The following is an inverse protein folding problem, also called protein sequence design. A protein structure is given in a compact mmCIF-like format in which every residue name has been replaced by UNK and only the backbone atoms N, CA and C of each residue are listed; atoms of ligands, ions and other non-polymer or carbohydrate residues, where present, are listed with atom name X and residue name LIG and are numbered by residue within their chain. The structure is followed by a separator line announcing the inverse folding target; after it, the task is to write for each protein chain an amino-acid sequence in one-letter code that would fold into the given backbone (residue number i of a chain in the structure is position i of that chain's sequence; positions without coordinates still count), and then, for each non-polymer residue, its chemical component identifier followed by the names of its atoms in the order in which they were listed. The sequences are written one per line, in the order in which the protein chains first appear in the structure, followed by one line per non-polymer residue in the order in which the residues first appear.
data_IF_241789694204
#
_entry.id   IF_241789694204
#
_cell.length_a   1.000
_cell.length_b   1.000
_cell.length_c   1.000
_cell.angle_alpha   90.00
_cell.angle_beta   90.00
_cell.angle_gamma   90.00
#
_symmetry.space_group_name_H-M   'P 1'
#
loop_
_entity.id
_entity.type
_entity.pdbx_description
1 polymer ?
#
# COMPACT_ATOMS: atom_id res chain seq x y z
N UNK A 1 35.38 15.25 3.82
CA UNK A 1 34.02 14.60 3.74
C UNK A 1 33.65 15.52 2.49
N UNK A 2 33.15 14.75 1.39
CA UNK A 2 32.18 14.95 0.25
C UNK A 2 31.46 14.97 0.01
N UNK A 3 30.12 15.76 -0.71
CA UNK A 3 28.88 15.40 -1.13
C UNK A 3 28.99 15.54 -2.51
N UNK A 4 27.84 14.48 -2.56
CA UNK A 4 27.26 14.17 -3.82
C UNK A 4 25.62 14.76 -3.82
N UNK A 5 25.25 15.34 -5.05
CA UNK A 5 24.02 15.70 -5.25
C UNK A 5 23.60 14.75 -6.33
N UNK A 6 22.52 13.74 -6.25
CA UNK A 6 22.15 12.70 -7.26
C UNK A 6 20.67 13.46 -7.71
N UNK A 7 20.61 13.11 -8.78
CA UNK A 7 18.95 13.88 -9.11
C UNK A 7 18.16 12.24 -8.56
N UNK A 8 16.71 12.57 -8.33
CA UNK A 8 15.72 11.79 -8.16
C UNK A 8 14.99 11.56 -8.36
N UNK A 9 13.89 10.47 -9.16
CA UNK A 9 13.13 10.16 -9.92
C UNK A 9 12.05 9.88 -8.69
N UNK A 10 10.67 10.32 -8.49
CA UNK A 10 9.81 10.39 -7.44
C UNK A 10 8.66 9.55 -8.18
N UNK A 11 7.42 9.01 -8.11
CA UNK A 11 6.29 8.56 -8.58
C UNK A 11 5.08 9.51 -7.52
N UNK A 12 4.14 10.04 -8.27
CA UNK A 12 3.25 10.49 -7.72
C UNK A 12 2.36 9.40 -6.73
N UNK A 13 2.37 9.69 -5.45
CA UNK A 13 1.62 8.82 -4.52
C UNK A 13 0.53 9.27 -4.27
N UNK A 14 -0.83 8.68 -4.13
CA UNK A 14 -2.51 8.50 -3.14
C UNK A 14 -2.16 7.61 -2.64
N UNK A 15 -3.66 7.76 -1.80
CA UNK A 15 -3.40 7.03 -0.72
C UNK A 15 -5.29 6.62 -0.57
N UNK A 16 -6.27 5.45 -0.54
CA UNK A 16 -7.18 5.28 -1.13
C UNK A 16 -7.76 4.28 0.12
N UNK A 17 -8.70 4.23 0.66
CA UNK A 17 -9.45 3.36 1.81
C UNK A 17 -10.25 2.81 0.92
N UNK A 18 -10.16 1.24 1.02
CA UNK A 18 -10.97 0.62 0.28
C UNK A 18 -11.30 -0.17 1.82
N UNK A 19 -13.10 -0.30 1.58
CA UNK A 19 -13.86 -1.16 2.53
C UNK A 19 -13.89 -2.77 2.46
N UNK A 20 -13.08 -3.38 3.03
CA UNK A 20 -13.44 -4.89 2.90
C UNK A 20 -13.89 -5.87 3.89
N UNK A 21 -14.90 -7.06 3.85
CA UNK A 21 -15.68 -7.56 4.87
C UNK A 21 -14.68 -7.93 6.76
N UNK A 22 -13.42 -7.53 6.34
CA UNK A 22 -12.92 -7.15 7.54
C UNK A 22 -12.23 -6.05 8.09
N UNK A 23 -12.64 -4.55 7.12
CA UNK A 23 -12.62 -3.95 8.07
C UNK A 23 -11.95 -2.85 6.30
N UNK A 24 -11.57 -1.77 7.22
CA UNK A 24 -11.48 -0.53 6.06
C UNK A 24 -9.91 -0.66 5.74
N UNK A 25 -8.75 -0.35 4.69
CA UNK A 25 -7.75 -1.19 4.66
C UNK A 25 -7.21 0.00 3.36
N UNK A 26 -6.17 0.51 4.09
CA UNK A 26 -5.42 1.97 2.93
C UNK A 26 -4.64 1.42 1.91
N UNK A 27 -5.07 1.93 0.90
CA UNK A 27 -3.91 1.14 -0.76
C UNK A 27 -3.31 2.17 -0.92
N UNK A 28 -2.24 2.30 -1.26
CA UNK A 28 -0.82 3.33 -1.39
C UNK A 28 -0.79 2.85 -3.08
N UNK A 29 -1.16 4.12 -4.10
CA UNK A 29 -0.87 3.94 -5.50
C UNK A 29 -0.14 4.92 -5.70
N UNK A 30 1.29 4.48 -6.32
CA UNK A 30 2.40 5.10 -7.07
C UNK A 30 2.26 4.85 -8.24
N UNK A 31 1.65 6.18 -9.05
CA UNK A 31 2.47 6.09 -10.72
C UNK A 31 3.13 7.60 -11.03
N UNK A 32 3.29 7.33 -12.30
CA UNK A 32 4.28 8.28 -12.94
C UNK A 32 5.00 7.30 -14.21
N UNK A 33 5.34 7.92 -15.56
CA UNK A 33 6.40 7.42 -16.11
C UNK A 33 5.71 6.20 -16.19
N UNK A 34 4.24 6.04 -17.32
CA UNK A 34 3.91 4.67 -17.63
C UNK A 34 3.43 3.86 -16.66
N UNK A 35 4.56 3.73 -15.19
CA UNK A 35 4.11 2.80 -14.16
C UNK A 35 2.97 3.05 -13.35
N UNK A 36 2.01 1.54 -12.93
CA UNK A 36 1.38 2.38 -12.19
C UNK A 36 1.43 0.97 -11.31
N UNK A 37 1.58 1.02 -9.54
CA UNK A 37 1.34 0.15 -8.63
C UNK A 37 0.73 0.89 -7.48
N UNK A 38 0.35 -0.50 -7.29
CA UNK A 38 -0.86 -0.42 -5.65
C UNK A 38 -0.37 -1.39 -4.53
N UNK A 39 -0.26 -0.65 -3.44
CA UNK A 39 -0.15 -1.35 -2.40
C UNK A 39 -0.92 -1.47 -1.31
N UNK A 40 -1.41 -2.25 -0.38
CA UNK A 40 -2.34 -2.45 0.84
C UNK A 40 -1.11 -2.01 2.24
N UNK A 41 -1.29 -1.43 2.84
CA UNK A 41 -0.98 -0.61 3.93
C UNK A 41 -0.60 -2.04 5.29
N UNK A 42 0.65 -2.41 5.03
CA UNK A 42 1.03 -3.42 5.94
C UNK A 42 0.36 -3.07 7.50
N UNK A 43 0.22 -2.32 8.14
CA UNK A 43 -0.29 -1.54 9.50
C UNK A 43 -1.87 -2.11 9.74
N UNK A 44 -2.67 -1.72 8.29
CA UNK A 44 -4.22 -2.18 8.67
C UNK A 44 -4.16 -3.48 8.38
N UNK A 45 -3.30 -4.18 7.20
CA UNK A 45 -3.18 -5.91 7.08
C UNK A 45 -3.30 -6.25 8.47
N UNK A 46 -1.94 -5.93 8.77
CA UNK A 46 -1.43 -6.42 10.62
C UNK A 46 -2.90 -6.67 11.21
N UNK A 47 -2.75 -5.37 11.40
CA UNK A 47 -4.45 -5.10 12.35
C UNK A 47 -5.48 -6.22 12.08
N UNK A 48 -5.80 -6.25 10.96
CA UNK A 48 -7.12 -6.99 10.87
C UNK A 48 -6.76 -8.34 10.80
N UNK A 49 -5.69 -8.94 10.63
CA UNK A 49 -5.51 -10.20 10.45
C UNK A 49 -5.36 -10.90 12.04
N UNK A 50 -4.96 -9.91 12.86
CA UNK A 50 -5.26 -10.20 14.31
C UNK A 50 -6.09 -10.36 14.45
N UNK A 51 -7.24 -9.62 14.19
CA UNK A 51 -8.56 -9.53 14.72
C UNK A 51 -9.43 -10.44 13.93
N UNK A 52 -9.28 -10.57 12.78
CA UNK A 52 -10.54 -11.64 12.46
C UNK A 52 -9.87 -12.70 11.80
N UNK A 53 -8.85 -13.22 12.77
CA UNK A 53 -7.79 -14.56 12.35
C UNK A 53 -7.58 -15.28 10.90
N UNK A 54 -7.54 -14.13 10.25
CA UNK A 54 -7.14 -14.49 8.77
C UNK A 54 -5.68 -14.40 8.52
N UNK A 55 -5.18 -14.42 7.13
CA UNK A 55 -4.01 -14.41 6.51
C UNK A 55 -3.97 -12.94 5.75
N UNK A 56 -3.27 -12.33 5.81
CA UNK A 56 -2.49 -11.02 5.01
C UNK A 56 -3.31 -11.14 3.68
N UNK A 57 -2.84 -12.22 2.90
CA UNK A 57 -3.00 -13.05 1.61
C UNK A 57 -4.19 -12.96 1.53
N UNK A 58 -5.50 -13.09 2.60
CA UNK A 58 -6.74 -13.04 2.05
C UNK A 58 -7.58 -12.48 1.96
N UNK A 59 -6.94 -11.19 3.20
CA UNK A 59 -7.05 -10.15 3.47
C UNK A 59 -6.78 -9.33 1.80
N UNK A 60 -5.85 -9.29 0.97
CA UNK A 60 -5.06 -8.87 -0.24
C UNK A 60 -6.22 -9.24 -0.98
N UNK A 61 -6.49 -10.50 -1.95
CA UNK A 61 -7.45 -11.39 -2.43
C UNK A 61 -8.47 -10.01 -3.02
N UNK A 62 -9.15 -9.65 -1.47
CA UNK A 62 -10.18 -8.38 -1.34
C UNK A 62 -10.26 -6.66 -1.80
N UNK A 63 -8.75 -7.05 -2.21
CA UNK A 63 -8.43 -5.42 -2.59
C UNK A 63 -8.15 -5.32 -3.80
N UNK A 64 -9.01 -5.78 -5.19
CA UNK A 64 -8.62 -5.66 -6.21
C UNK A 64 -8.95 -4.17 -6.68
#
# INVERSE_FOLDING_TARGET
MREYVCSRYELIRSIKTVQTRYGPVRVKTAEGYGAKRSKAEYDDLERLTRENDTTPAEIRKLIK
#
